data_IF_812668188640
#
_entry.id   IF_812668188640
#
_cell.length_a   1.000
_cell.length_b   1.000
_cell.length_c   1.000
_cell.angle_alpha   90.00
_cell.angle_beta   90.00
_cell.angle_gamma   90.00
#
_symmetry.space_group_name_H-M   'P 1'
#
loop_
_entity.id
_entity.type
_entity.pdbx_description
1 polymer ?
#
# COMPACT_ATOMS: atom_id res chain seq x y z
N UNK A 1 -1.34 3.29 4.03
CA UNK A 1 -2.23 3.53 2.63
C UNK A 1 -3.66 3.55 2.97
N UNK A 2 -4.42 2.12 3.32
CA UNK A 2 -5.77 2.46 3.04
C UNK A 2 -6.56 3.53 3.94
N UNK A 3 -5.96 3.61 5.27
CA UNK A 3 -6.44 4.67 6.22
C UNK A 3 -6.19 5.97 5.55
N UNK A 4 -5.43 6.12 5.12
CA UNK A 4 -5.27 7.78 3.92
C UNK A 4 -6.14 7.74 2.79
N UNK A 5 -6.30 6.71 2.35
CA UNK A 5 -7.10 6.95 1.14
C UNK A 5 -8.45 7.17 1.43
N UNK A 6 -8.96 6.74 3.08
CA UNK A 6 -10.43 6.93 3.37
C UNK A 6 -10.28 8.34 3.51
N UNK A 7 -9.17 9.40 4.39
CA UNK A 7 -8.90 10.13 4.91
C UNK A 7 -8.79 11.29 3.62
N UNK A 8 -8.80 10.77 2.86
CA UNK A 8 -8.22 11.95 1.30
C UNK A 8 -9.62 11.79 0.40
N UNK A 9 -10.44 10.47 0.60
CA UNK A 9 -11.40 10.53 0.13
C UNK A 9 -12.70 11.10 0.37
N UNK A 10 -13.08 11.52 1.63
CA UNK A 10 -14.50 12.12 2.27
C UNK A 10 -13.93 13.54 1.48
N UNK A 11 -12.87 14.54 1.67
CA UNK A 11 -13.03 15.55 1.72
C UNK A 11 -12.76 15.55 0.02
N UNK A 12 -12.00 15.08 -0.75
CA UNK A 12 -12.84 15.28 -2.02
C UNK A 12 -13.57 14.51 -2.52
N UNK A 13 -14.50 13.88 -1.77
CA UNK A 13 -16.47 13.90 -1.82
C UNK A 13 -16.88 15.43 -1.59
N UNK A 14 -16.57 16.02 -0.39
CA UNK A 14 -17.17 16.83 0.04
C UNK A 14 -16.91 17.79 -1.11
N UNK A 15 -15.73 18.17 -1.12
CA UNK A 15 -15.50 19.53 -2.23
C UNK A 15 -15.19 20.01 -3.74
N UNK A 16 -15.94 18.47 -4.37
CA UNK A 16 -16.28 17.87 -5.27
C UNK A 16 -14.75 18.40 -6.47
N UNK A 17 -13.51 17.60 -6.09
CA UNK A 17 -12.35 17.84 -6.33
C UNK A 17 -12.07 16.32 -7.06
N UNK A 18 -12.14 17.23 -8.52
CA UNK A 18 -11.50 16.28 -9.53
C UNK A 18 -10.58 15.47 -9.29
N UNK A 19 -9.78 14.70 -9.17
CA UNK A 19 -8.78 13.95 -9.39
C UNK A 19 -8.46 13.54 -10.49
N UNK A 20 -6.57 13.65 -11.13
CA UNK A 20 -6.72 13.37 -12.24
C UNK A 20 -6.71 11.82 -12.30
N UNK A 21 -6.90 11.58 -13.73
CA UNK A 21 -7.00 9.99 -13.97
C UNK A 21 -6.04 9.04 -13.62
N UNK A 22 -4.63 9.59 -14.11
CA UNK A 22 -3.49 8.73 -13.50
C UNK A 22 -3.24 8.65 -11.75
N UNK A 23 -3.70 10.09 -11.51
CA UNK A 23 -3.49 9.72 -9.63
C UNK A 23 -4.44 8.39 -8.82
N UNK A 24 -5.77 7.94 -10.19
CA UNK A 24 -6.88 7.29 -9.59
C UNK A 24 -6.00 5.74 -9.66
N UNK A 25 -5.62 5.53 -11.18
CA UNK A 25 -5.01 4.23 -11.24
C UNK A 25 -3.99 4.29 -10.28
N UNK A 26 -2.58 5.37 -10.12
CA UNK A 26 -1.86 5.12 -9.43
C UNK A 26 -2.33 4.28 -7.74
N UNK A 27 -3.17 5.09 -7.09
CA UNK A 27 -3.95 4.81 -5.77
C UNK A 27 -4.70 3.78 -5.42
N UNK A 28 -5.01 2.82 -7.11
CA UNK A 28 -5.80 1.73 -7.24
C UNK A 28 -4.75 0.53 -6.94
N UNK A 29 -3.23 1.05 -8.05
CA UNK A 29 -2.20 -0.02 -7.93
C UNK A 29 -1.94 -0.31 -6.32
N UNK A 30 -1.50 0.55 -5.77
CA UNK A 30 -0.99 1.18 -4.20
C UNK A 30 -1.90 0.16 -3.34
N UNK A 31 -3.13 0.18 -3.12
CA UNK A 31 -4.33 0.14 -2.29
C UNK A 31 -3.98 -1.68 -2.51
N UNK A 32 -4.36 -2.19 -3.83
CA UNK A 32 -4.10 -3.61 -4.24
C UNK A 32 -2.47 -3.82 -3.81
N UNK A 33 -1.60 -3.67 -3.92
CA UNK A 33 0.00 -3.94 -3.36
C UNK A 33 -0.54 -4.20 -1.78
N UNK A 34 -0.76 -3.03 -1.42
CA UNK A 34 -0.91 -3.13 0.49
C UNK A 34 -1.83 -4.00 0.81
N UNK A 35 -2.94 -4.56 0.03
CA UNK A 35 -4.24 -5.64 0.27
C UNK A 35 -3.22 -6.64 0.21
N UNK A 36 -2.78 -7.11 -0.59
CA UNK A 36 -1.37 -8.21 -0.62
C UNK A 36 -0.99 -8.64 0.09
N UNK A 37 0.18 -7.02 0.14
CA UNK A 37 1.05 -7.07 1.95
C UNK A 37 0.53 -7.31 2.80
N UNK A 38 -0.78 -6.80 3.01
CA UNK A 38 -2.00 -6.93 3.94
C UNK A 38 -2.29 -8.70 4.71
N UNK A 39 -2.53 -9.76 3.32
CA UNK A 39 -2.82 -10.77 3.24
C UNK A 39 -1.87 -11.65 3.19
N UNK A 40 -0.65 -11.74 2.93
CA UNK A 40 0.80 -11.83 3.53
C UNK A 40 1.27 -11.86 5.04
N UNK A 41 0.90 -11.00 5.74
CA UNK A 41 1.45 -10.55 7.00
C UNK A 41 0.58 -11.37 7.80
N UNK A 42 -1.03 -11.63 7.28
CA UNK A 42 -2.15 -12.27 7.63
C UNK A 42 -1.76 -13.85 8.38
N UNK A 43 -1.44 -14.43 6.63
CA UNK A 43 -0.93 -15.90 6.55
C UNK A 43 0.56 -16.22 7.16
N UNK A 44 1.32 -15.50 7.31
CA UNK A 44 2.38 -15.95 7.87
C UNK A 44 2.73 -16.65 9.52
N UNK A 45 2.22 -15.40 10.38
CA UNK A 45 2.14 -16.11 11.90
C UNK A 45 1.37 -17.17 12.14
N UNK A 46 0.41 -16.75 11.41
CA UNK A 46 -0.76 -17.89 11.25
C UNK A 46 -0.20 -19.30 10.53
N UNK A 47 0.55 -19.60 9.94
CA UNK A 47 1.14 -20.89 9.65
C UNK A 47 2.46 -20.96 10.75
N UNK A 48 2.65 -20.11 11.20
CA UNK A 48 3.64 -20.47 12.31
C UNK A 48 3.17 -20.52 13.89
N UNK A 49 2.01 -20.13 13.97
CA UNK A 49 1.01 -20.64 14.96
C UNK A 49 0.50 -22.23 15.13
N UNK A 50 0.45 -22.56 13.63
CA UNK A 50 0.09 -24.32 13.10
C UNK A 50 1.54 -25.09 13.59
N UNK A 51 2.70 -24.26 13.81
CA UNK A 51 3.69 -25.11 14.09
C UNK A 51 4.62 -24.79 12.56
N UNK A 52 4.36 -24.42 11.10
CA UNK A 52 5.09 -24.55 10.29
C UNK A 52 5.50 -23.31 9.91
N UNK A 53 7.10 -23.26 10.17
CA UNK A 53 7.91 -22.41 10.10
C UNK A 53 8.83 -22.28 8.75
N UNK A 54 8.79 -23.20 8.00
CA UNK A 54 9.29 -22.79 6.48
C UNK A 54 8.24 -21.71 5.79
N UNK A 55 7.51 -21.90 5.82
CA UNK A 55 6.49 -20.99 4.89
C UNK A 55 6.38 -19.68 5.64
N UNK A 56 7.05 -19.25 6.61
CA UNK A 56 6.62 -18.29 7.32
C UNK A 56 7.90 -17.20 6.54
N UNK A 57 9.28 -17.90 6.10
CA UNK A 57 10.40 -17.46 5.83
C UNK A 57 10.22 -16.75 4.29
N UNK A 58 9.82 -17.55 3.59
CA UNK A 58 9.07 -17.09 1.94
C UNK A 58 8.37 -15.98 2.17
N UNK A 59 6.92 -16.52 2.90
CA UNK A 59 5.82 -14.89 2.63
C UNK A 59 6.78 -13.69 3.31
N UNK A 60 7.39 -13.34 4.10
CA UNK A 60 8.35 -11.84 4.61
C UNK A 60 9.11 -12.01 3.50
N UNK A 61 9.68 -12.83 2.96
CA UNK A 61 10.87 -12.45 1.84
C UNK A 61 9.88 -11.59 0.77
N UNK A 62 8.17 -12.52 0.06
CA UNK A 62 7.87 -11.50 -0.89
C UNK A 62 6.68 -10.64 -0.32
N UNK A 63 6.90 -10.47 1.03
CA UNK A 63 6.17 -8.92 1.41
C UNK A 63 7.82 -8.15 1.25
N UNK A 64 8.57 -7.85 1.51
CA UNK A 64 10.33 -7.44 1.44
C UNK A 64 10.09 -6.75 -0.26
N UNK A 65 9.85 -7.59 -0.99
CA UNK A 65 9.51 -7.27 -2.60
C UNK A 65 8.78 -6.25 -2.99
N UNK A 66 7.86 -6.25 -2.09
CA UNK A 66 6.70 -4.91 -1.93
C UNK A 66 6.94 -3.77 -0.83
N UNK A 67 7.74 -3.86 -0.28
CA UNK A 67 7.91 -2.97 0.22
C UNK A 67 8.87 -2.48 0.03
N UNK A 68 10.30 -3.13 -0.88
CA UNK A 68 10.97 -2.42 -1.80
C UNK A 68 10.60 -1.41 -2.80
N UNK A 69 9.32 -1.71 -3.63
CA UNK A 69 7.72 -1.00 -4.29
C UNK A 69 8.09 0.32 -3.82
N UNK A 70 7.44 -0.05 -2.52
CA UNK A 70 6.89 1.19 -1.34
C UNK A 70 7.85 2.52 -1.11
N UNK A 71 9.46 1.98 -0.62
CA UNK A 71 10.35 2.65 -0.56
C UNK A 71 10.81 3.71 -1.92
N UNK A 72 10.76 3.06 -3.29
CA UNK A 72 10.92 3.58 -4.30
C UNK A 72 9.99 4.51 -4.54
N UNK A 73 8.68 4.40 -4.23
CA UNK A 73 8.04 5.56 -4.79
C UNK A 73 7.32 6.83 -3.56
N UNK A 74 8.05 5.99 -2.06
CA UNK A 74 7.71 6.92 -1.20
C UNK A 74 9.34 7.09 -0.11
N UNK A 75 10.21 6.70 -0.40
CA UNK A 75 11.25 7.10 0.50
C UNK A 75 11.03 6.31 2.26
N UNK A 76 9.75 5.66 2.16
CA UNK A 76 9.06 5.00 3.49
C UNK A 76 9.04 3.66 3.54
N UNK A 77 9.17 3.06 4.23
CA UNK A 77 8.59 1.60 4.12
C UNK A 77 7.50 1.37 4.67
N UNK A 78 6.88 1.68 5.71
CA UNK A 78 5.55 1.33 6.40
C UNK A 78 4.47 3.11 6.35
N UNK A 79 5.24 3.78 7.13
CA UNK A 79 4.15 4.90 6.92
C UNK A 79 4.25 6.09 5.76
N UNK A 80 3.71 5.35 4.65
CA UNK A 80 3.85 5.99 3.64
C UNK A 80 2.71 7.31 3.66
N UNK A 81 3.62 8.52 3.55
CA UNK A 81 2.46 9.63 3.15
C UNK A 81 2.04 10.03 2.02
N UNK A 82 1.59 9.14 1.38
CA UNK A 82 1.89 9.26 -0.11
C UNK A 82 0.67 9.94 -0.55
N UNK A 83 -0.72 9.84 -0.23
CA UNK A 83 -2.15 10.29 -0.66
C UNK A 83 -2.19 11.50 -0.33
N UNK A 84 -2.20 12.64 -1.41
CA UNK A 84 -2.69 13.91 -1.17
C UNK A 84 -4.16 14.41 -1.12
N UNK A 85 -4.96 15.41 -0.53
CA UNK A 85 -6.41 15.84 -1.51
C UNK A 85 -6.04 16.43 -2.53
N UNK A 86 -6.72 15.78 -3.53
CA UNK A 86 -6.43 16.31 -5.20
C UNK A 86 -5.66 15.64 -5.99
N UNK A 87 -5.09 14.36 -5.42
CA UNK A 87 -4.05 13.31 -6.02
C UNK A 87 -2.99 12.60 -5.07
N UNK A 88 -2.08 12.66 -5.59
CA UNK A 88 -1.07 12.29 -5.26
C UNK A 88 0.56 12.87 -5.44
N UNK A 89 1.41 12.71 -4.37
CA UNK A 89 2.37 13.90 -4.05
C UNK A 89 4.02 14.00 -4.39
N UNK A 90 4.43 12.20 -5.00
CA UNK A 90 5.32 12.02 -5.72
C UNK A 90 4.68 10.99 -6.86
N UNK A 91 5.13 11.29 -8.37
CA UNK A 91 4.43 10.41 -9.20
C UNK A 91 5.62 9.22 -9.57
N UNK A 92 5.32 7.91 -9.94
CA UNK A 92 5.83 6.80 -10.12
C UNK A 92 7.50 7.21 -10.02
N UNK A 93 8.65 6.29 -9.88
CA UNK A 93 10.12 6.73 -9.92
C UNK A 93 10.11 5.99 -11.73
N UNK A 94 9.31 5.78 -12.24
CA UNK A 94 9.68 5.34 -14.09
C UNK A 94 8.05 5.32 -14.63
#
# INVERSE_FOLDING_TARGET
MFREAITVNGPEQLGNIQVPKKAIYIRLIMLELNRVASHLLWLGPFMVDIGVQTPFFYIFRERELVYDLFEATTSMRMMHNYFRIGGVEPDLPY
#
